data_IF_772522834952
#
_entry.id   IF_772522834952
#
_cell.length_a   1.000
_cell.length_b   1.000
_cell.length_c   1.000
_cell.angle_alpha   90.00
_cell.angle_beta   90.00
_cell.angle_gamma   90.00
#
_symmetry.space_group_name_H-M   'P 1'
#
loop_
_entity.id
_entity.type
_entity.pdbx_description
1 polymer ?
#
# COMPACT_ATOMS: atom_id res chain seq x y z
N UNK A 1 -0.70 5.98 -25.86
CA UNK A 1 0.10 5.63 -24.24
C UNK A 1 0.45 4.17 -24.54
N UNK A 2 1.96 4.31 -24.10
CA UNK A 2 2.86 3.14 -23.94
C UNK A 2 2.36 2.38 -22.95
N UNK A 3 2.19 1.14 -22.94
CA UNK A 3 1.71 0.16 -21.49
C UNK A 3 3.73 -0.45 -21.27
N UNK A 4 4.10 0.45 -21.39
CA UNK A 4 5.61 0.21 -20.48
C UNK A 4 5.58 -0.56 -19.03
N UNK A 5 6.12 -2.05 -19.27
CA UNK A 5 6.01 -2.34 -17.74
C UNK A 5 6.61 -1.98 -16.58
N UNK A 6 6.03 -1.64 -15.94
CA UNK A 6 6.87 -1.35 -14.80
C UNK A 6 7.88 -1.98 -14.01
N UNK A 7 8.97 -1.34 -14.08
CA UNK A 7 10.01 -2.92 -13.58
C UNK A 7 10.20 -2.58 -11.63
N UNK A 8 9.53 -2.27 -11.53
CA UNK A 8 9.47 -2.46 -9.57
C UNK A 8 7.90 -1.92 -9.35
N UNK A 9 7.96 -2.40 -8.18
CA UNK A 9 6.54 -2.71 -7.26
C UNK A 9 7.01 -2.32 -5.96
N UNK A 10 5.90 -1.22 -5.65
CA UNK A 10 5.71 -1.25 -3.71
C UNK A 10 5.05 -1.72 -3.55
N UNK A 11 4.53 -2.22 -2.16
CA UNK A 11 3.27 -2.51 -1.33
C UNK A 11 3.63 -1.82 -0.22
N UNK A 12 2.64 -1.12 0.43
CA UNK A 12 2.80 -0.65 1.43
C UNK A 12 1.63 -1.18 2.60
N UNK A 13 1.49 -1.70 3.61
CA UNK A 13 0.84 -1.76 4.77
C UNK A 13 0.93 -0.91 6.26
N UNK A 14 -0.06 -0.01 6.06
CA UNK A 14 0.04 1.35 7.08
C UNK A 14 -1.45 1.05 7.75
N UNK A 15 -1.00 0.99 9.45
CA UNK A 15 -1.74 1.41 10.25
C UNK A 15 -1.86 2.07 11.37
N UNK A 16 -2.22 2.35 12.66
CA UNK A 16 -2.00 3.10 13.65
C UNK A 16 -1.18 3.33 14.04
N UNK A 17 0.00 2.36 14.33
CA UNK A 17 0.78 2.51 15.01
C UNK A 17 2.39 2.34 14.40
N UNK A 18 2.01 2.01 12.89
CA UNK A 18 3.44 2.28 12.17
C UNK A 18 2.65 1.78 10.56
N UNK A 19 3.92 1.65 9.46
CA UNK A 19 3.95 1.17 8.53
C UNK A 19 4.97 0.69 7.95
N UNK A 20 4.81 -0.44 6.90
CA UNK A 20 5.40 -1.25 6.37
C UNK A 20 5.58 -0.98 4.72
N UNK A 21 6.89 -1.21 4.00
CA UNK A 21 7.20 -1.03 2.60
C UNK A 21 7.85 -2.19 2.48
N UNK A 22 7.66 -2.59 0.99
CA UNK A 22 8.00 -3.40 0.41
C UNK A 22 8.50 -3.09 -1.11
N UNK A 23 9.78 -3.17 -1.46
CA UNK A 23 9.84 -3.18 -3.25
C UNK A 23 10.57 -4.32 -3.62
N UNK A 24 9.89 -4.56 -4.71
CA UNK A 24 9.76 -5.78 -5.35
C UNK A 24 10.33 -5.73 -7.12
N UNK A 25 10.36 -6.18 -7.49
CA UNK A 25 11.09 -6.22 -9.06
C UNK A 25 9.76 -6.86 -9.47
N UNK A 26 9.40 -6.31 -11.25
CA UNK A 26 8.49 -7.16 -11.73
C UNK A 26 7.83 -8.05 -11.68
N UNK A 27 9.12 -9.41 -11.43
CA UNK A 27 8.75 -10.68 -11.09
C UNK A 27 8.37 -10.91 -10.05
N UNK A 28 8.22 -10.17 -9.22
CA UNK A 28 7.93 -11.01 -7.41
C UNK A 28 9.02 -10.74 -6.80
N UNK A 29 10.08 -10.38 -7.27
CA UNK A 29 11.73 -11.20 -6.23
C UNK A 29 11.45 -9.45 -5.16
N UNK A 30 11.47 -9.72 -3.99
CA UNK A 30 11.50 -8.62 -3.27
C UNK A 30 12.68 -8.41 -3.07
N UNK A 31 13.44 -6.77 -2.97
CA UNK A 31 14.65 -6.57 -2.87
C UNK A 31 14.96 -5.55 -1.29
N UNK A 32 14.26 -5.09 -1.17
CA UNK A 32 13.85 -4.64 0.20
C UNK A 32 12.61 -4.16 0.96
N UNK A 33 13.07 -4.51 2.02
CA UNK A 33 11.94 -4.21 3.22
C UNK A 33 12.38 -2.62 3.91
N UNK A 34 11.35 -1.71 4.75
CA UNK A 34 11.33 -0.64 5.67
C UNK A 34 10.00 -0.71 6.48
N UNK A 35 10.17 -0.11 7.22
CA UNK A 35 9.44 0.38 8.16
C UNK A 35 9.44 1.29 8.89
N UNK A 36 8.27 2.29 8.38
CA UNK A 36 7.80 3.89 9.60
C UNK A 36 6.54 3.75 10.30
N UNK A 37 6.80 4.95 10.35
CA UNK A 37 5.88 5.41 11.49
C UNK A 37 4.38 5.74 11.02
N UNK A 38 3.18 5.89 12.03
CA UNK A 38 1.62 5.29 11.68
C UNK A 38 1.35 6.01 10.18
N UNK A 39 0.41 5.60 9.70
CA UNK A 39 -0.11 5.69 8.61
C UNK A 39 -1.65 5.42 8.50
N UNK A 40 -2.34 6.21 9.20
CA UNK A 40 -4.01 6.14 9.44
C UNK A 40 -4.18 7.09 8.48
N UNK A 41 -4.57 7.28 7.26
CA UNK A 41 -5.12 7.96 6.39
C UNK A 41 -6.45 8.80 6.99
N UNK A 42 -7.15 7.89 7.39
CA UNK A 42 -8.47 8.66 7.71
C UNK A 42 -8.37 9.31 8.62
N UNK A 43 -7.56 9.53 10.03
CA UNK A 43 -7.31 10.20 11.13
C UNK A 43 -6.25 11.55 10.81
N UNK A 44 -5.37 11.52 9.84
CA UNK A 44 -4.27 12.50 9.39
C UNK A 44 -4.03 12.54 8.69
N UNK A 45 -4.07 12.34 7.17
CA UNK A 45 -3.93 12.42 5.78
C UNK A 45 -2.30 12.47 5.45
N UNK A 46 -2.64 14.15 5.81
CA UNK A 46 -0.79 14.93 6.01
C UNK A 46 0.66 13.63 6.32
N UNK A 47 0.03 13.60 7.76
CA UNK A 47 0.74 12.49 8.47
C UNK A 47 1.34 10.84 7.86
N UNK A 48 0.14 10.69 7.51
CA UNK A 48 -0.19 9.54 7.10
C UNK A 48 0.81 9.22 5.64
N UNK A 49 0.59 9.82 4.32
CA UNK A 49 1.34 10.22 3.69
C UNK A 49 2.68 10.50 3.83
N UNK A 50 3.24 11.55 4.52
CA UNK A 50 4.78 11.65 4.84
C UNK A 50 5.24 10.82 5.09
N UNK A 51 4.91 9.92 6.57
CA UNK A 51 5.22 8.38 6.51
C UNK A 51 5.43 7.24 6.20
N UNK A 52 4.86 7.43 4.73
CA UNK A 52 4.46 6.44 3.75
C UNK A 52 5.55 6.54 2.97
N UNK A 53 5.65 7.77 2.76
CA UNK A 53 6.90 8.49 1.91
C UNK A 53 7.91 8.47 1.52
N UNK A 54 7.91 8.56 3.23
CA UNK A 54 9.44 8.04 3.92
C UNK A 54 9.96 7.03 4.24
N UNK A 55 9.34 6.04 4.59
CA UNK A 55 9.57 4.58 4.78
C UNK A 55 9.79 3.67 2.98
N UNK A 56 8.60 4.63 2.32
CA UNK A 56 8.73 3.91 0.68
C UNK A 56 10.68 4.64 -0.01
N UNK A 57 10.68 5.43 0.59
CA UNK A 57 11.70 6.28 0.13
C UNK A 57 13.11 5.59 0.81
N UNK A 58 13.01 5.25 2.04
CA UNK A 58 14.29 4.59 2.86
C UNK A 58 14.53 2.74 1.97
N UNK A 59 13.03 2.51 1.61
CA UNK A 59 13.11 0.71 1.03
C UNK A 59 14.01 0.88 -0.71
N UNK A 60 13.74 2.17 -1.09
CA UNK A 60 14.41 2.47 -2.77
C UNK A 60 15.63 2.61 -2.30
N UNK A 61 16.24 3.47 -1.63
CA UNK A 61 17.77 3.64 -1.19
C UNK A 61 18.48 2.77 -0.51
N UNK A 62 17.73 1.53 -0.01
CA UNK A 62 18.43 0.30 0.83
C UNK A 62 18.90 -0.79 -0.40
N UNK A 63 17.78 -0.83 -1.55
CA UNK A 63 17.55 -1.21 -2.58
C UNK A 63 19.05 -0.55 -3.90
N UNK A 64 19.60 0.21 -3.41
CA UNK A 64 20.56 0.89 -3.96
C UNK A 64 20.21 1.92 -4.98
N UNK A 65 18.67 1.86 -5.22
CA UNK A 65 18.10 2.74 -6.57
C UNK A 65 17.96 4.10 -5.97
N UNK A 66 17.90 4.97 -7.13
CA UNK A 66 17.65 6.27 -6.68
C UNK A 66 15.78 6.26 -6.87
N UNK A 67 15.73 7.63 -6.22
CA UNK A 67 14.15 7.87 -5.46
C UNK A 67 13.59 8.37 -7.21
N UNK A 68 14.23 8.88 -7.95
CA UNK A 68 13.64 8.97 -9.56
C UNK A 68 13.13 8.06 -10.44
N UNK A 69 13.09 6.75 -9.65
CA UNK A 69 12.71 5.40 -10.39
C UNK A 69 11.28 5.19 -9.75
N UNK A 70 10.76 6.14 -9.29
CA UNK A 70 9.04 5.64 -8.37
C UNK A 70 8.53 6.11 -9.38
N UNK A 71 8.34 7.14 -10.42
CA UNK A 71 8.01 7.58 -12.05
C UNK A 71 8.14 6.43 -12.93
N UNK A 72 8.30 5.39 -12.38
CA UNK A 72 8.60 4.21 -13.11
C UNK A 72 8.08 3.06 -12.64
N UNK A 73 7.76 3.17 -11.05
CA UNK A 73 7.15 2.31 -10.21
C UNK A 73 5.95 2.35 -9.89
N UNK A 74 4.86 1.12 -10.08
CA UNK A 74 3.64 1.03 -9.65
C UNK A 74 3.60 0.58 -7.84
N UNK A 75 2.35 1.44 -7.47
CA UNK A 75 2.36 1.09 -6.00
C UNK A 75 1.29 0.97 -5.56
N UNK A 76 0.89 -0.05 -4.61
CA UNK A 76 -0.26 -0.50 -3.67
C UNK A 76 -0.09 -0.37 -2.12
N UNK A 77 -1.24 0.83 -1.70
CA UNK A 77 -0.92 0.89 -0.13
C UNK A 77 -2.57 1.03 0.01
N UNK A 78 -1.95 0.07 1.12
CA UNK A 78 -3.23 -0.74 2.33
C UNK A 78 -2.98 -0.12 3.19
N UNK A 79 -4.17 1.22 3.44
CA UNK A 79 -4.26 1.81 4.49
C UNK A 79 -5.28 2.10 5.55
N UNK A 80 -4.91 2.16 6.93
CA UNK A 80 -6.10 2.15 8.09
C UNK A 80 -6.59 3.75 7.16
N UNK A 81 -8.09 3.42 7.50
CA UNK A 81 -8.84 4.96 7.12
C UNK A 81 -9.61 5.01 5.59
N UNK A 82 -8.56 4.32 4.72
CA UNK A 82 -8.62 4.70 3.14
C UNK A 82 -9.88 5.21 2.66
N UNK A 83 -10.72 3.78 3.39
CA UNK A 83 -12.21 4.00 3.52
C UNK A 83 -13.48 5.42 3.42
N UNK A 84 -12.30 6.57 4.37
CA UNK A 84 -12.92 7.37 4.70
C UNK A 84 -12.56 8.87 4.03
N UNK A 85 -11.65 8.25 3.06
CA UNK A 85 -11.27 9.82 2.19
C UNK A 85 -12.31 9.69 1.13
N UNK A 86 -12.88 10.69 0.80
CA UNK A 86 -13.81 11.17 0.02
C UNK A 86 -13.33 11.18 -1.97
N UNK A 87 -12.20 12.14 -1.59
CA UNK A 87 -11.70 11.76 -2.96
C UNK A 87 -10.08 11.18 -3.10
N UNK A 88 -9.74 9.99 -3.86
CA UNK A 88 -8.57 9.43 -3.68
C UNK A 88 -8.10 9.62 -4.99
N UNK A 89 -8.86 9.99 -5.81
CA UNK A 89 -7.87 10.10 -7.60
C UNK A 89 -7.27 11.42 -7.32
N UNK A 90 -7.62 12.54 -6.47
CA UNK A 90 -6.91 13.99 -6.58
C UNK A 90 -5.84 13.43 -5.45
N UNK A 91 -5.93 12.38 -4.28
CA UNK A 91 -5.02 12.01 -3.78
C UNK A 91 -3.78 11.20 -4.49
N UNK A 92 -3.96 10.19 -5.43
CA UNK A 92 -3.57 9.61 -6.15
C UNK A 92 -2.17 10.76 -6.82
N UNK A 93 -3.18 11.49 -7.45
CA UNK A 93 -2.48 12.13 -8.62
C UNK A 93 -1.56 13.09 -8.16
N UNK A 94 -1.39 13.32 -6.45
CA UNK A 94 -0.06 14.10 -6.24
C UNK A 94 1.21 12.97 -5.70
N UNK A 95 1.04 12.22 -6.09
CA UNK A 95 1.99 10.92 -5.66
C UNK A 95 2.67 10.40 -6.45
N UNK A 96 4.16 10.52 -6.56
CA UNK A 96 5.34 10.36 -7.28
C UNK A 96 5.83 9.03 -7.85
N UNK A 97 4.46 7.92 -7.97
CA UNK A 97 3.99 6.63 -9.01
C UNK A 97 4.00 6.65 -10.07
N UNK A 98 4.51 5.50 -11.12
CA UNK A 98 3.76 5.29 -12.51
C UNK A 98 2.08 5.34 -12.18
N UNK A 99 1.83 4.28 -11.39
CA UNK A 99 0.67 4.23 -11.09
C UNK A 99 0.06 3.55 -9.48
N UNK A 100 -0.44 4.54 -8.77
CA UNK A 100 -0.87 3.76 -7.70
C UNK A 100 -2.69 3.50 -7.22
N UNK A 101 -2.48 2.50 -6.48
CA UNK A 101 -3.68 2.22 -5.77
C UNK A 101 -3.90 2.65 -4.28
N UNK A 102 -4.84 2.85 -3.90
CA UNK A 102 -5.26 3.34 -2.22
C UNK A 102 -5.92 2.52 -2.03
N UNK A 103 -5.82 1.05 -1.01
CA UNK A 103 -6.79 0.63 -0.57
C UNK A 103 -6.86 0.24 1.06
N UNK A 104 -8.07 -0.24 1.54
CA UNK A 104 -8.06 -0.22 3.02
C UNK A 104 -7.19 -1.43 3.32
N UNK A 105 -6.61 -1.10 4.83
CA UNK A 105 -5.74 -2.13 5.28
C UNK A 105 -6.20 -3.52 5.56
N UNK A 106 -7.27 -3.42 5.70
CA UNK A 106 -8.42 -4.95 5.89
C UNK A 106 -8.08 -5.85 4.20
N UNK A 107 -8.33 -5.07 3.28
CA UNK A 107 -8.05 -6.00 1.54
C UNK A 107 -6.72 -6.06 1.86
N UNK A 108 -5.61 -5.71 1.89
CA UNK A 108 -3.94 -6.38 2.08
C UNK A 108 -3.84 -7.10 3.10
N UNK A 109 -4.64 -7.13 4.02
CA UNK A 109 -4.44 -8.13 5.24
C UNK A 109 -5.13 -9.53 5.17
N UNK A 110 -6.65 -9.09 4.34
CA UNK A 110 -7.05 -10.48 3.45
C UNK A 110 -6.50 -11.28 2.08
N UNK A 111 -5.56 -10.69 1.16
CA UNK A 111 -4.70 -10.64 -0.22
C UNK A 111 -3.72 -11.45 0.81
N UNK A 112 -3.18 -11.31 1.91
CA UNK A 112 -2.25 -11.98 2.37
C UNK A 112 -2.46 -13.00 3.18
N UNK A 113 -3.71 -13.40 3.96
CA UNK A 113 -3.91 -14.36 4.15
C UNK A 113 -4.52 -15.44 3.55
N UNK A 114 -5.35 -14.97 2.45
CA UNK A 114 -6.20 -15.75 1.27
C UNK A 114 -5.25 -15.96 0.02
N UNK A 115 -4.55 -15.18 -0.16
CA UNK A 115 -4.22 -15.01 -1.66
C UNK A 115 -5.40 -14.87 -2.47
N UNK A 116 -5.31 -15.44 -3.46
CA UNK A 116 -6.40 -15.56 -4.73
C UNK A 116 -7.56 -16.90 -4.05
N UNK A 117 -7.34 -16.85 -3.08
CA UNK A 117 -8.80 -18.08 -2.52
C UNK A 117 -9.76 -17.25 -1.99
N UNK A 118 -11.06 -17.93 -2.00
CA UNK A 118 -12.21 -16.99 -1.08
C UNK A 118 -12.60 -17.59 0.04
N UNK A 119 -12.71 -16.58 0.94
CA UNK A 119 -12.72 -16.59 2.67
C UNK A 119 -13.14 -15.45 3.19
N UNK A 120 -12.99 -15.43 4.38
CA UNK A 120 -13.04 -13.81 5.34
C UNK A 120 -12.20 -13.71 6.40
N UNK A 121 -12.19 -12.45 6.92
CA UNK A 121 -10.94 -12.28 7.66
C UNK A 121 -11.83 -11.68 8.84
N UNK A 122 -11.61 -11.93 10.28
CA UNK A 122 -12.09 -10.76 11.17
C UNK A 122 -11.16 -10.25 11.80
N UNK A 123 -11.04 -8.89 12.20
CA UNK A 123 -10.37 -8.51 12.79
C UNK A 123 -10.46 -7.57 13.61
N UNK A 124 -9.72 -7.92 15.25
CA UNK A 124 -10.71 -7.89 16.39
C UNK A 124 -9.44 -6.85 17.64
N UNK A 125 -9.24 -5.97 17.75
CA UNK A 125 -8.74 -5.34 18.48
C UNK A 125 -9.18 -3.61 18.91
N UNK A 126 -8.47 -2.54 18.99
CA UNK A 126 -9.57 -1.39 19.53
C UNK A 126 -10.39 -1.19 18.62
N UNK A 127 -10.39 -1.51 17.43
CA UNK A 127 -11.87 -1.25 16.84
C UNK A 127 -12.09 -3.00 16.16
N UNK A 128 -13.66 -3.04 15.23
CA UNK A 128 -13.23 -4.30 14.90
C UNK A 128 -13.68 -4.23 13.01
N UNK A 129 -13.43 -4.96 12.79
CA UNK A 129 -13.52 -5.18 10.59
C UNK A 129 -13.79 -6.59 10.30
N UNK A 130 -14.78 -6.83 9.55
CA UNK A 130 -15.10 -8.00 8.71
C UNK A 130 -14.85 -7.45 7.82
N UNK A 131 -13.67 -8.39 6.70
CA UNK A 131 -13.66 -8.30 5.02
C UNK A 131 -13.95 -9.83 4.76
N UNK A 132 -15.04 -9.82 3.20
CA UNK A 132 -14.88 -11.06 2.66
C UNK A 132 -14.09 -10.97 1.30
N UNK A 133 -13.59 -12.52 0.69
CA UNK A 133 -13.15 -12.19 -0.11
C UNK A 133 -13.88 -13.18 -1.44
N UNK A 134 -14.57 -12.83 -2.40
CA UNK A 134 -15.10 -13.80 -3.31
C UNK A 134 -14.59 -13.87 -4.43
N UNK A 135 -14.10 -14.22 -5.21
CA UNK A 135 -13.15 -14.46 -6.77
C UNK A 135 -12.32 -13.24 -6.92
N UNK A 136 -11.75 -13.47 -5.92
CA UNK A 136 -10.37 -12.80 -5.51
C UNK A 136 -11.17 -11.01 -5.52
N UNK A 137 -11.82 -10.89 -5.22
CA UNK A 137 -12.62 -9.35 -4.70
C UNK A 137 -12.83 -9.41 -3.58
N UNK A 138 -12.40 -8.54 -2.86
CA UNK A 138 -12.61 -8.00 -1.29
C UNK A 138 -13.71 -6.77 -1.22
N UNK A 139 -14.85 -7.51 -0.30
CA UNK A 139 -15.66 -6.75 0.23
C UNK A 139 -16.13 -6.13 2.01
N UNK A 140 -16.28 -5.38 1.83
CA UNK A 140 -16.50 -4.88 3.39
C UNK A 140 -17.40 -4.85 3.74
#
# INVERSE_FOLDING_TARGET
>A
MTNAPMPYLIAVDGGGTGCRALLAKADGNVISKAVGGPANIGADTAMAIANVMETVTRAVHDAGLHISQLDETGAVLGLAGANSIPDRLELVAGLPFAGVRIVSDTVTALQGALGDNDGAIVILGTGSAFVRQVQGTAES
#
